data_IF_003610875847
#
_entry.id   IF_003610875847
#
_cell.length_a   1.000
_cell.length_b   1.000
_cell.length_c   1.000
_cell.angle_alpha   90.00
_cell.angle_beta   90.00
_cell.angle_gamma   90.00
#
_symmetry.space_group_name_H-M   'P 1'
#
loop_
_entity.id
_entity.type
_entity.pdbx_description
1 polymer ?
#
# COMPACT_ATOMS: atom_id res chain seq x y z
N UNK A 1 -11.09 52.86 2.55
CA UNK A 1 -11.26 52.37 4.07
C UNK A 1 -12.21 51.17 3.94
N UNK A 2 -13.27 51.00 3.06
CA UNK A 2 -14.23 49.65 2.92
C UNK A 2 -13.21 48.75 1.76
N UNK A 3 -11.96 49.48 0.95
CA UNK A 3 -11.31 48.00 0.03
C UNK A 3 -10.60 47.53 0.75
N UNK A 4 -9.61 48.32 1.85
CA UNK A 4 -8.58 47.82 2.54
C UNK A 4 -9.21 46.87 3.96
N UNK A 5 -10.62 46.96 4.39
CA UNK A 5 -10.89 45.82 4.87
C UNK A 5 -11.27 44.68 4.22
N UNK A 6 -11.74 44.67 2.69
CA UNK A 6 -12.02 43.99 2.24
C UNK A 6 -10.83 42.85 1.59
N UNK A 7 -9.41 43.51 1.42
CA UNK A 7 -8.58 42.39 1.44
C UNK A 7 -8.06 42.18 2.42
N UNK A 8 -8.18 42.55 3.43
CA UNK A 8 -7.83 41.96 4.65
C UNK A 8 -8.79 40.52 5.08
N UNK A 9 -10.41 40.75 4.87
CA UNK A 9 -11.08 39.99 4.68
C UNK A 9 -10.48 38.62 3.83
N UNK A 10 -10.37 39.30 2.15
CA UNK A 10 -10.29 37.83 1.65
C UNK A 10 -8.72 37.39 1.96
N UNK A 11 -7.86 38.34 2.40
CA UNK A 11 -6.60 37.59 3.07
C UNK A 11 -6.77 36.69 4.26
N UNK A 12 -7.57 36.76 5.37
CA UNK A 12 -7.82 36.25 6.12
C UNK A 12 -8.71 34.51 5.76
N UNK A 13 -9.49 34.99 4.79
CA UNK A 13 -9.97 33.64 4.38
C UNK A 13 -8.97 32.69 3.75
N UNK A 14 -8.23 33.37 2.73
CA UNK A 14 -7.44 32.92 1.78
C UNK A 14 -6.52 32.27 3.27
N UNK A 15 -5.73 32.67 3.76
CA UNK A 15 -5.07 32.50 4.89
C UNK A 15 -5.27 31.28 5.88
N UNK A 16 -6.76 31.59 6.14
CA UNK A 16 -7.75 29.88 6.70
C UNK A 16 -7.97 28.73 5.97
N UNK A 17 -7.90 29.09 4.47
CA UNK A 17 -7.89 28.03 4.06
C UNK A 17 -6.44 27.15 3.07
N UNK A 18 -5.28 28.26 3.53
CA UNK A 18 -4.08 28.16 3.25
C UNK A 18 -3.02 27.71 4.46
N UNK A 19 -3.76 27.80 5.90
CA UNK A 19 -3.08 27.65 6.84
C UNK A 19 -2.32 26.49 7.13
N UNK A 20 -3.00 25.20 6.79
CA UNK A 20 -2.00 24.04 6.73
C UNK A 20 -0.60 23.89 5.91
N UNK A 21 -0.79 24.36 4.91
CA UNK A 21 0.58 24.22 3.71
C UNK A 21 1.14 25.20 4.19
N UNK A 22 1.15 26.17 4.49
CA UNK A 22 2.12 27.18 4.94
C UNK A 22 3.02 27.30 6.73
N UNK A 23 1.96 26.92 7.41
CA UNK A 23 2.60 26.07 8.86
C UNK A 23 3.61 24.74 7.79
N UNK A 24 2.60 24.02 7.56
CA UNK A 24 3.67 22.75 6.86
C UNK A 24 4.86 23.06 6.26
N UNK A 25 4.86 24.27 5.36
CA UNK A 25 6.36 25.08 5.05
C UNK A 25 6.75 25.51 5.70
N UNK A 26 6.27 26.33 6.91
CA UNK A 26 7.79 26.19 7.67
C UNK A 26 7.94 25.63 8.75
N UNK A 27 7.29 24.11 8.51
CA UNK A 27 7.88 23.08 9.08
C UNK A 27 8.53 22.30 8.79
N UNK A 28 8.68 22.45 7.50
CA UNK A 28 9.10 21.50 6.07
C UNK A 28 10.99 21.90 6.22
N UNK A 29 11.16 23.60 6.99
CA UNK A 29 12.45 23.52 7.12
C UNK A 29 11.99 22.76 8.59
N UNK A 30 12.45 22.04 8.24
CA UNK A 30 12.70 20.38 9.36
C UNK A 30 13.49 20.32 10.64
N UNK A 31 13.62 21.57 11.13
CA UNK A 31 14.47 21.14 12.59
C UNK A 31 14.29 20.67 13.33
N UNK A 32 13.24 19.88 13.11
CA UNK A 32 12.93 18.45 14.30
C UNK A 32 12.93 17.37 13.37
N UNK A 33 13.06 17.52 12.04
CA UNK A 33 13.36 15.83 11.68
C UNK A 33 13.98 15.13 12.09
N UNK A 34 14.90 15.50 12.31
CA UNK A 34 16.46 14.57 12.87
C UNK A 34 16.07 14.18 14.32
N UNK A 35 14.66 14.18 14.53
CA UNK A 35 14.72 13.79 16.33
C UNK A 35 13.52 12.69 15.94
N UNK A 36 12.97 12.48 15.21
CA UNK A 36 11.61 11.55 14.95
C UNK A 36 11.81 10.99 13.88
N UNK A 37 13.69 10.86 13.17
CA UNK A 37 13.87 9.98 12.54
C UNK A 37 14.19 9.13 12.62
N UNK A 38 13.39 7.52 12.12
CA UNK A 38 13.93 6.61 12.82
C UNK A 38 14.97 5.75 11.76
N UNK A 39 16.37 6.20 12.82
CA UNK A 39 17.82 5.63 11.80
C UNK A 39 17.86 3.91 11.39
N UNK A 40 18.97 3.60 10.73
CA UNK A 40 19.27 2.05 10.41
C UNK A 40 19.88 1.63 11.99
N UNK A 41 20.14 2.06 12.36
CA UNK A 41 20.89 1.58 14.25
C UNK A 41 19.77 1.86 14.90
N UNK A 42 18.73 2.51 14.96
CA UNK A 42 17.41 2.03 16.32
C UNK A 42 16.89 1.09 15.62
N UNK A 43 16.49 0.94 14.07
CA UNK A 43 15.96 -0.42 14.05
C UNK A 43 16.77 -1.92 14.68
N UNK A 44 17.55 -1.48 14.01
CA UNK A 44 18.83 -2.86 14.29
C UNK A 44 18.97 -3.01 16.04
N UNK A 45 18.65 -2.31 16.78
CA UNK A 45 18.35 -2.34 18.35
C UNK A 45 17.44 -2.57 19.07
N UNK A 46 16.21 -2.41 18.08
CA UNK A 46 15.40 -2.71 18.40
C UNK A 46 14.42 -4.00 17.86
N UNK A 47 15.21 -4.01 16.68
CA UNK A 47 14.39 -5.78 15.84
C UNK A 47 13.66 -6.91 16.46
N UNK A 48 14.52 -7.19 18.04
CA UNK A 48 14.31 -8.21 18.44
C UNK A 48 12.95 -8.08 19.07
N UNK A 49 12.49 -6.70 19.12
CA UNK A 49 11.31 -6.39 20.07
C UNK A 49 10.06 -5.74 19.18
N UNK A 50 9.06 -6.49 18.51
CA UNK A 50 7.92 -6.27 17.71
C UNK A 50 6.92 -5.10 18.07
N UNK A 51 6.94 -4.99 19.35
CA UNK A 51 6.23 -3.61 19.96
C UNK A 51 7.11 -2.49 20.02
N UNK A 52 8.11 -2.38 20.33
CA UNK A 52 9.18 -1.33 19.85
C UNK A 52 9.41 -1.00 18.16
N UNK A 53 8.96 -1.96 17.23
CA UNK A 53 8.94 -2.06 16.28
C UNK A 53 7.88 -1.26 15.42
N UNK A 54 6.75 -2.12 15.95
CA UNK A 54 5.12 -1.06 16.12
C UNK A 54 5.34 0.43 16.13
N UNK A 55 5.61 1.20 17.18
CA UNK A 55 6.39 1.91 18.05
C UNK A 55 7.10 2.94 16.91
N UNK A 56 7.83 2.74 16.05
CA UNK A 56 8.59 2.97 15.38
C UNK A 56 8.24 3.49 13.58
N UNK A 57 7.45 2.45 13.52
CA UNK A 57 6.34 2.31 12.47
C UNK A 57 5.44 3.33 11.65
N UNK A 58 5.30 4.39 13.60
CA UNK A 58 4.45 5.63 12.84
C UNK A 58 5.34 6.72 12.83
N UNK A 59 6.55 6.87 12.06
CA UNK A 59 7.40 7.68 11.73
C UNK A 59 7.69 7.18 9.73
N UNK A 60 6.89 8.04 9.05
CA UNK A 60 7.64 7.65 7.84
C UNK A 60 8.94 6.73 7.42
N UNK A 61 9.94 7.68 7.83
CA UNK A 61 11.35 7.53 7.85
C UNK A 61 11.83 6.00 8.50
N UNK A 62 10.77 5.39 9.34
CA UNK A 62 11.37 4.13 9.17
C UNK A 62 11.09 2.79 7.88
N UNK A 63 9.57 3.50 7.34
CA UNK A 63 9.74 2.45 6.15
C UNK A 63 11.04 3.15 4.69
N UNK A 64 11.04 4.20 5.13
CA UNK A 64 12.10 4.59 3.79
C UNK A 64 13.63 4.11 4.30
N UNK A 65 13.70 3.95 5.40
CA UNK A 65 15.09 3.11 5.48
C UNK A 65 14.82 1.91 5.63
N UNK A 66 14.10 1.08 5.97
CA UNK A 66 13.77 -0.19 5.27
C UNK A 66 13.92 -0.39 3.55
N UNK A 67 13.40 0.05 3.60
CA UNK A 67 13.35 0.65 1.77
C UNK A 67 14.87 1.01 0.63
N UNK A 68 16.06 0.95 1.12
CA UNK A 68 17.62 1.01 1.51
C UNK A 68 17.53 -0.02 0.91
N UNK A 69 18.28 -0.54 -0.25
CA UNK A 69 18.57 -1.77 -0.43
C UNK A 69 19.73 -2.05 0.18
N UNK A 70 20.36 -1.50 0.90
CA UNK A 70 21.97 -1.53 2.36
C UNK A 70 21.17 -1.69 2.95
N UNK A 71 19.92 -2.08 3.17
CA UNK A 71 19.20 -2.40 4.59
C UNK A 71 18.37 -3.56 3.99
N UNK A 72 18.56 -4.49 3.18
CA UNK A 72 18.07 -5.49 2.22
C UNK A 72 17.69 -6.13 3.76
N UNK A 73 18.59 -7.14 4.30
CA UNK A 73 18.88 -7.97 5.42
C UNK A 73 17.79 -7.68 6.93
N UNK A 74 18.29 -6.34 7.24
CA UNK A 74 17.63 -5.36 8.29
C UNK A 74 15.69 -5.80 8.14
N UNK A 75 15.47 -5.49 6.84
CA UNK A 75 13.99 -5.35 6.79
C UNK A 75 13.80 -7.16 6.49
N UNK A 76 14.13 -8.22 6.24
CA UNK A 76 14.47 -9.25 6.38
C UNK A 76 14.12 -10.12 8.12
N UNK A 77 15.26 -9.26 8.47
CA UNK A 77 14.80 -9.81 10.08
C UNK A 77 13.99 -9.36 10.82
N UNK A 78 13.64 -7.94 10.11
CA UNK A 78 12.26 -7.19 10.69
C UNK A 78 11.37 -8.08 10.88
N UNK A 79 11.13 -8.83 9.40
CA UNK A 79 9.66 -9.24 8.87
C UNK A 79 9.67 -10.27 9.50
N UNK A 80 10.74 -10.78 9.88
CA UNK A 80 10.88 -12.67 10.82
C UNK A 80 10.87 -12.30 12.38
N UNK A 81 11.13 -11.34 12.97
CA UNK A 81 10.49 -10.91 14.28
C UNK A 81 8.81 -10.57 13.85
N UNK A 82 8.59 -9.92 13.06
CA UNK A 82 7.19 -9.97 13.38
C UNK A 82 6.50 -11.48 13.21
N UNK A 83 6.57 -11.81 12.03
CA UNK A 83 6.41 -13.08 11.71
C UNK A 83 6.37 -13.94 12.96
N UNK A 84 7.32 -14.18 13.60
CA UNK A 84 7.87 -14.96 15.08
C UNK A 84 6.80 -14.15 16.57
N UNK A 85 6.36 -12.87 16.33
CA UNK A 85 5.52 -12.41 17.35
C UNK A 85 3.86 -12.91 16.80
N UNK A 86 3.40 -12.84 15.59
CA UNK A 86 2.47 -13.17 15.28
C UNK A 86 2.14 -14.74 15.33
N UNK A 87 3.05 -15.51 15.50
CA UNK A 87 3.05 -16.80 15.88
C UNK A 87 2.77 -17.22 17.11
N UNK A 88 3.68 -15.99 18.06
CA UNK A 88 3.48 -16.37 19.65
C UNK A 88 1.75 -15.41 20.16
N UNK A 89 1.62 -14.88 19.28
CA UNK A 89 0.87 -14.11 19.96
C UNK A 89 -0.59 -14.60 20.48
N UNK A 90 -1.43 -14.12 21.54
CA UNK A 90 -2.30 -15.12 22.38
C UNK A 90 -3.64 -14.15 22.15
N UNK A 91 -3.76 -12.95 21.70
CA UNK A 91 -5.05 -12.08 21.53
C UNK A 91 -5.12 -11.77 19.72
N UNK A 92 -6.39 -11.15 19.63
CA UNK A 92 -6.29 -10.68 18.22
C UNK A 92 -5.81 -9.62 18.24
N UNK A 93 -5.80 -8.73 18.59
CA UNK A 93 -5.34 -7.56 18.49
C UNK A 93 -3.84 -7.08 18.21
N UNK A 94 -3.05 -8.30 19.13
CA UNK A 94 -1.74 -8.24 18.60
C UNK A 94 -1.66 -8.60 17.88
N UNK A 95 -2.57 -9.89 16.95
CA UNK A 95 -2.37 -10.23 15.56
C UNK A 95 -3.20 -9.05 14.22
N UNK A 96 -3.32 -8.43 15.01
CA UNK A 96 -3.79 -7.26 13.88
C UNK A 96 -2.95 -6.48 13.73
N UNK A 97 -2.37 -5.47 14.69
CA UNK A 97 -1.27 -4.10 14.13
C UNK A 97 -0.33 -4.89 14.19
N UNK A 98 0.37 -6.56 14.04
CA UNK A 98 1.61 -7.14 13.64
C UNK A 98 1.49 -7.47 12.26
N UNK A 99 0.39 -7.69 11.76
CA UNK A 99 -0.42 -8.20 10.48
C UNK A 99 -0.49 -6.41 9.82
N UNK A 100 -0.81 -5.80 10.21
CA UNK A 100 -0.84 -4.68 9.41
C UNK A 100 0.63 -4.05 9.28
N UNK A 101 1.12 -4.11 10.08
CA UNK A 101 2.58 -3.86 10.30
C UNK A 101 3.66 -4.52 9.13
N UNK A 102 3.37 -5.61 8.88
CA UNK A 102 4.08 -6.46 8.07
C UNK A 102 3.59 -6.61 6.60
N UNK A 103 2.14 -6.07 6.61
CA UNK A 103 1.84 -5.36 4.91
C UNK A 103 2.22 -4.15 4.39
N UNK A 104 2.54 -3.49 5.68
CA UNK A 104 2.83 -2.15 5.20
C UNK A 104 4.23 -1.45 4.99
N UNK A 105 5.11 -2.82 5.77
CA UNK A 105 6.28 -2.90 5.59
C UNK A 105 6.49 -3.12 4.06
N UNK A 106 5.86 -4.68 3.51
CA UNK A 106 6.05 -5.48 1.94
C UNK A 106 5.36 -3.90 1.07
N UNK A 107 4.83 -2.97 1.50
CA UNK A 107 3.59 -2.48 0.54
C UNK A 107 5.09 -0.75 0.44
N UNK A 108 5.01 -0.29 1.33
CA UNK A 108 5.90 1.19 1.54
C UNK A 108 7.15 0.74 0.97
N UNK A 109 7.76 -0.11 1.43
CA UNK A 109 9.26 -0.50 1.28
C UNK A 109 9.55 -0.94 -0.54
N UNK A 110 8.40 -1.37 -1.38
CA UNK A 110 8.63 -1.60 -2.88
C UNK A 110 7.98 -0.58 -3.53
N UNK A 111 6.97 0.40 -3.16
CA UNK A 111 6.10 1.26 -4.15
C UNK A 111 5.05 0.65 -4.20
N UNK A 112 4.43 -0.08 -3.66
CA UNK A 112 2.77 -0.67 -3.56
C UNK A 112 1.78 0.22 -3.40
N UNK A 113 2.30 0.72 -2.09
CA UNK A 113 1.34 1.84 -1.53
C UNK A 113 1.06 3.04 -2.44
N UNK A 114 1.75 3.29 -2.93
CA UNK A 114 1.33 4.14 -5.02
C UNK A 114 0.97 3.17 -5.73
N UNK A 115 1.31 2.50 -5.79
CA UNK A 115 0.23 1.49 -6.79
C UNK A 115 -1.00 1.56 -6.38
N UNK A 116 -1.05 1.12 -5.10
CA UNK A 116 -2.70 0.99 -4.42
C UNK A 116 -3.47 2.24 -4.80
N UNK A 117 -2.50 4.10 -4.30
CA UNK A 117 -3.07 5.00 -4.25
C UNK A 117 -3.61 5.42 -5.84
N UNK A 118 -2.86 4.68 -6.70
CA UNK A 118 -2.72 5.31 -8.06
C UNK A 118 -3.83 4.41 -8.83
N UNK A 119 -4.45 3.00 -7.97
CA UNK A 119 -5.49 2.25 -8.64
C UNK A 119 -6.79 2.74 -8.23
N UNK A 120 -7.07 3.54 -7.16
CA UNK A 120 -8.03 4.22 -6.59
C UNK A 120 -8.26 5.25 -7.31
N UNK A 121 -7.56 6.15 -7.81
CA UNK A 121 -7.42 7.27 -8.57
C UNK A 121 -7.81 7.31 -10.07
N UNK A 122 -7.78 6.05 -10.82
CA UNK A 122 -8.46 5.51 -12.01
C UNK A 122 -9.41 5.01 -11.76
N UNK A 123 -9.88 4.44 -10.75
CA UNK A 123 -11.37 4.01 -10.10
C UNK A 123 -12.14 4.68 -10.53
N UNK A 124 -11.57 6.57 -9.87
CA UNK A 124 -12.68 7.46 -10.09
C UNK A 124 -12.36 8.05 -11.74
N UNK A 125 -11.71 7.88 -11.95
CA UNK A 125 -11.41 8.33 -13.85
C UNK A 125 -10.78 7.64 -14.48
N UNK A 126 -11.52 7.34 -15.28
CA UNK A 126 -11.13 5.96 -15.95
C UNK A 126 -10.81 6.81 -17.60
N UNK A 127 -10.84 8.02 -17.52
CA UNK A 127 -10.54 8.76 -18.88
C UNK A 127 -9.30 8.75 -19.23
N UNK A 128 -7.99 8.96 -18.37
CA UNK A 128 -6.81 8.70 -18.48
C UNK A 128 -6.58 7.27 -19.31
N UNK A 129 -7.01 6.41 -19.14
CA UNK A 129 -6.80 4.51 -19.55
C UNK A 129 -7.45 3.99 -20.65
N UNK A 130 -8.31 4.77 -21.11
CA UNK A 130 -8.73 4.60 -22.57
C UNK A 130 -8.32 5.32 -23.33
N UNK A 131 -8.54 4.58 -24.54
CA UNK A 131 -8.39 4.40 -25.63
C UNK A 131 -8.56 5.83 -26.58
N UNK A 132 -7.73 6.79 -27.00
CA UNK A 132 -8.61 7.81 -27.35
C UNK A 132 -9.76 8.06 -28.61
N UNK A 133 -9.30 6.78 -28.81
CA UNK A 133 -10.47 6.21 -30.70
C UNK A 133 -11.54 5.82 -30.44
N UNK A 134 -11.06 4.62 -29.63
CA UNK A 134 -11.98 3.64 -29.68
C UNK A 134 -12.78 3.46 -27.61
N UNK A 135 -12.24 4.23 -27.53
CA UNK A 135 -12.48 4.57 -26.04
C UNK A 135 -12.90 3.23 -25.07
N UNK A 136 -11.87 2.01 -25.49
CA UNK A 136 -11.55 1.01 -24.98
C UNK A 136 -10.32 1.04 -23.76
N UNK A 137 -10.56 -0.12 -22.83
CA UNK A 137 -9.54 0.34 -21.66
C UNK A 137 -7.80 -0.28 -22.97
N UNK A 138 -6.65 0.77 -22.50
CA UNK A 138 -5.91 0.62 -23.19
C UNK A 138 -4.57 -0.05 -22.12
N UNK A 139 -4.26 -1.20 -22.45
CA UNK A 139 -3.41 -1.69 -21.08
C UNK A 139 -2.01 -1.18 -21.05
N UNK A 140 -1.76 -0.24 -21.73
CA UNK A 140 -0.41 0.69 -21.61
C UNK A 140 -0.50 1.63 -21.00
N UNK A 141 -2.00 2.51 -21.25
CA UNK A 141 -1.77 3.58 -20.47
C UNK A 141 -2.32 3.36 -18.67
N UNK A 142 -2.75 2.26 -18.81
CA UNK A 142 -3.54 1.53 -17.43
C UNK A 142 -2.10 1.19 -16.78
N UNK A 143 -1.56 1.00 -17.23
CA UNK A 143 0.15 0.23 -16.62
C UNK A 143 0.49 1.74 -16.36
N UNK A 144 1.01 2.85 -17.29
CA UNK A 144 1.81 3.93 -17.01
C UNK A 144 0.60 4.21 -15.52
N UNK A 145 -0.39 4.36 -15.58
CA UNK A 145 -1.47 4.93 -14.93
C UNK A 145 -1.23 4.66 -13.34
N UNK A 146 -1.16 3.46 -13.18
CA UNK A 146 -0.56 2.72 -11.66
C UNK A 146 0.75 2.24 -11.58
N UNK A 147 1.54 2.46 -12.10
CA UNK A 147 3.12 2.12 -11.63
C UNK A 147 3.96 3.48 -11.52
N UNK A 148 4.06 3.68 -10.34
CA UNK A 148 5.45 4.80 -10.12
C UNK A 148 6.34 5.08 -11.66
N UNK A 149 6.33 6.41 -11.51
CA UNK A 149 7.10 6.71 -12.81
C UNK A 149 8.20 6.42 -13.15
N UNK A 150 9.19 6.32 -12.23
CA UNK A 150 10.40 5.78 -12.45
C UNK A 150 10.60 4.16 -12.67
N UNK A 151 8.87 3.37 -12.70
CA UNK A 151 9.06 2.11 -13.27
C UNK A 151 8.32 1.66 -14.47
N UNK A 152 7.79 2.51 -14.84
CA UNK A 152 7.13 2.40 -16.30
C UNK A 152 7.23 3.56 -17.25
N UNK A 153 7.49 4.03 -18.16
CA UNK A 153 7.63 5.08 -18.76
C UNK A 153 5.95 5.67 -19.45
N UNK A 154 6.07 6.80 -20.27
CA UNK A 154 4.96 7.33 -20.84
C UNK A 154 4.20 6.41 -21.81
N UNK A 155 5.33 5.11 -22.43
CA UNK A 155 4.17 4.42 -23.53
C UNK A 155 4.25 3.22 -22.98
N UNK A 156 4.24 2.95 -21.79
CA UNK A 156 3.78 1.76 -21.05
C UNK A 156 4.63 0.57 -20.97
N UNK A 157 6.13 1.04 -20.99
CA UNK A 157 6.92 -0.10 -21.00
C UNK A 157 7.73 0.29 -19.89
N UNK A 158 8.30 -1.09 -19.00
CA UNK A 158 9.05 -1.34 -18.22
C UNK A 158 10.17 -0.62 -18.15
N UNK A 159 10.79 0.24 -17.86
CA UNK A 159 12.38 0.94 -17.08
C UNK A 159 12.84 0.26 -16.39
N UNK A 160 12.47 -0.22 -15.31
CA UNK A 160 13.00 -0.85 -14.23
C UNK A 160 12.17 -2.21 -13.59
N UNK A 161 12.90 -2.83 -14.71
CA UNK A 161 12.69 -4.51 -13.94
C UNK A 161 12.53 -5.01 -12.71
N UNK A 162 13.69 -4.54 -11.87
CA UNK A 162 13.84 -4.84 -10.44
C UNK A 162 12.62 -4.31 -9.60
N UNK A 163 12.48 -2.69 -9.91
CA UNK A 163 11.64 -2.39 -8.96
C UNK A 163 9.70 -2.92 -9.27
N UNK A 164 9.68 -2.77 -10.80
CA UNK A 164 8.73 -3.49 -10.94
C UNK A 164 8.10 -5.01 -10.67
N UNK A 165 9.40 -5.98 -10.25
CA UNK A 165 9.13 -7.30 -10.05
C UNK A 165 8.82 -7.20 -8.14
N UNK A 166 10.05 -6.33 -7.61
CA UNK A 166 9.50 -5.85 -5.88
C UNK A 166 7.90 -5.35 -5.36
N UNK A 167 7.81 -4.72 -6.58
CA UNK A 167 6.33 -4.44 -6.84
C UNK A 167 5.37 -5.34 -6.36
N UNK A 168 5.54 -6.18 -7.43
CA UNK A 168 4.60 -7.30 -7.44
C UNK A 168 4.51 -8.32 -6.14
N UNK A 169 5.84 -8.76 -6.41
CA UNK A 169 6.06 -9.56 -5.10
C UNK A 169 6.00 -9.24 -3.77
N UNK A 170 6.44 -7.41 -3.64
CA UNK A 170 5.86 -7.01 -2.42
C UNK A 170 4.07 -6.96 -2.37
N UNK A 171 3.09 -7.23 -2.98
CA UNK A 171 1.79 -7.15 -3.09
C UNK A 171 1.34 -9.42 -2.82
N UNK A 172 2.30 -9.79 -3.62
CA UNK A 172 2.22 -11.18 -2.89
C UNK A 172 2.94 -11.69 -1.33
N UNK A 173 3.64 -10.74 -1.01
CA UNK A 173 3.59 -11.00 0.61
C UNK A 173 3.04 -10.33 1.24
N UNK A 174 2.24 -9.05 1.05
CA UNK A 174 1.85 -8.22 1.84
C UNK A 174 0.07 -9.09 1.81
N UNK A 175 -0.34 -9.96 1.24
CA UNK A 175 -1.69 -10.65 0.77
C UNK A 175 -1.15 -11.98 1.64
N UNK A 176 -0.47 -12.20 2.15
CA UNK A 176 -0.24 -13.33 2.75
C UNK A 176 -0.62 -12.52 4.60
N UNK A 177 -0.38 -11.68 4.90
CA UNK A 177 -0.56 -10.75 6.16
C UNK A 177 -1.67 -10.17 6.44
N UNK A 178 -2.47 -9.69 5.44
CA UNK A 178 -4.17 -9.46 5.12
C UNK A 178 -4.80 -10.60 5.28
N UNK A 179 -4.54 -11.45 4.78
CA UNK A 179 -5.32 -12.97 5.12
C UNK A 179 -5.41 -13.19 6.28
N UNK A 180 -4.04 -13.18 6.91
CA UNK A 180 -4.11 -13.46 8.63
C UNK A 180 -4.67 -12.26 9.31
N UNK A 181 -4.81 -11.29 8.50
CA UNK A 181 -5.48 -9.91 9.55
C UNK A 181 -7.11 -10.38 9.26
N UNK A 182 -7.36 -10.60 7.96
CA UNK A 182 -9.06 -11.04 8.00
C UNK A 182 -9.65 -12.08 8.71
N UNK A 183 -8.41 -13.30 8.76
CA UNK A 183 -9.05 -14.74 9.79
C UNK A 183 -8.84 -13.97 11.32
N UNK A 184 -7.73 -13.12 11.76
CA UNK A 184 -8.11 -12.72 12.77
C UNK A 184 -9.36 -11.87 13.03
N UNK A 185 -9.82 -11.35 12.30
CA UNK A 185 -10.68 -10.45 12.81
C UNK A 185 -12.49 -11.45 12.65
N UNK A 186 -12.65 -12.43 12.65
CA UNK A 186 -13.51 -13.15 12.39
C UNK A 186 -14.80 -12.30 12.05
N UNK A 187 -14.99 -11.58 10.88
CA UNK A 187 -16.24 -10.71 11.05
C UNK A 187 -16.44 -9.95 11.93
N UNK A 188 -15.50 -9.65 12.75
CA UNK A 188 -15.47 -8.17 13.99
C UNK A 188 -14.85 -6.85 13.35
N UNK A 189 -14.49 -6.75 14.43
CA UNK A 189 -14.28 -5.15 14.38
C UNK A 189 -12.89 -5.26 14.52
N UNK A 190 -11.68 -3.67 14.10
CA UNK A 190 -10.33 -3.77 14.15
C UNK A 190 -10.49 -3.46 15.98
N UNK A 191 -9.24 -3.90 16.45
CA UNK A 191 -9.23 -3.84 18.03
C UNK A 191 -8.81 -2.14 18.16
N UNK A 192 -8.24 -1.36 17.01
CA UNK A 192 -7.41 -0.45 17.44
C UNK A 192 -8.79 0.66 16.31
N UNK A 193 -9.63 1.39 17.01
CA UNK A 193 -10.82 2.55 16.29
C UNK A 193 -9.74 3.34 15.21
N UNK A 194 -8.74 3.63 14.81
CA UNK A 194 -7.97 4.53 14.51
C UNK A 194 -7.87 4.09 12.98
N UNK A 195 -7.70 2.56 13.01
CA UNK A 195 -7.19 2.08 11.51
C UNK A 195 -8.34 2.33 10.47
N UNK A 196 -7.59 2.85 9.53
CA UNK A 196 -8.66 3.22 8.49
C UNK A 196 -9.23 1.74 8.02
N UNK A 197 -10.38 1.06 7.76
CA UNK A 197 -10.34 0.00 7.51
C UNK A 197 -10.34 -0.16 6.18
N UNK A 198 -11.72 1.03 5.22
CA UNK A 198 -11.40 1.18 3.83
C UNK A 198 -10.42 1.20 3.31
N UNK A 199 -9.40 1.55 4.01
CA UNK A 199 -7.63 1.34 3.61
C UNK A 199 -7.34 0.42 3.73
N UNK A 200 -7.45 -0.42 4.28
CA UNK A 200 -6.95 -1.68 4.52
C UNK A 200 -7.52 -2.80 3.50
N UNK A 201 -8.96 -2.72 3.75
CA UNK A 201 -9.44 -3.40 2.80
C UNK A 201 -8.99 -3.19 1.10
N UNK A 202 -8.89 -1.76 0.72
CA UNK A 202 -8.71 -1.16 -0.44
C UNK A 202 -7.22 -2.01 -0.91
N UNK A 203 -6.24 -1.20 0.06
CA UNK A 203 -4.47 -2.49 -0.14
C UNK A 203 -4.85 -3.89 -0.36
N UNK A 204 -5.45 -5.11 0.41
CA UNK A 204 -5.65 -6.16 0.61
C UNK A 204 -6.39 -6.40 -0.56
N UNK A 205 -7.26 -5.79 -0.91
CA UNK A 205 -8.13 -6.45 -2.49
C UNK A 205 -6.66 -5.95 -3.49
N UNK A 206 -6.11 -5.33 -3.55
CA UNK A 206 -5.32 -5.19 -4.68
C UNK A 206 -4.03 -6.23 -4.60
N UNK A 207 -3.42 -6.31 -3.23
CA UNK A 207 -2.77 -7.85 -2.83
C UNK A 207 -3.28 -8.55 -3.54
N UNK A 208 -4.45 -9.48 -3.21
CA UNK A 208 -5.31 -10.77 -3.66
C UNK A 208 -5.51 -10.50 -5.09
N UNK A 209 -5.89 -9.88 -5.74
CA UNK A 209 -5.69 -10.02 -7.08
C UNK A 209 -4.67 -10.06 -7.76
N UNK A 210 -3.53 -9.46 -7.04
CA UNK A 210 -2.39 -9.74 -7.45
C UNK A 210 -1.75 -11.28 -7.40
N UNK A 211 -2.05 -11.84 -6.08
CA UNK A 211 -1.63 -12.82 -5.46
C UNK A 211 -2.49 -14.09 -5.91
N UNK A 212 -3.92 -14.01 -6.79
CA UNK A 212 -4.55 -14.77 -7.39
C UNK A 212 -4.15 -15.05 -9.04
N UNK A 213 -3.09 -14.43 -8.97
CA UNK A 213 -2.39 -14.55 -10.25
C UNK A 213 -1.15 -15.78 -9.83
N UNK A 214 -1.40 -17.00 -11.01
CA UNK A 214 -0.68 -18.10 -10.19
C UNK A 214 0.31 -18.19 -11.62
N UNK A 215 1.96 -17.95 -11.12
CA UNK A 215 3.22 -18.12 -12.36
C UNK A 215 3.32 -19.58 -12.41
N UNK A 216 3.81 -20.01 -13.65
CA UNK A 216 4.12 -21.33 -13.80
C UNK A 216 5.34 -21.79 -12.92
N UNK A 217 5.19 -23.20 -12.80
CA UNK A 217 6.49 -23.67 -11.60
C UNK A 217 7.51 -23.00 -11.82
N UNK A 218 8.00 -22.59 -10.75
CA UNK A 218 9.48 -21.84 -10.51
C UNK A 218 9.76 -20.94 -11.13
N UNK A 219 9.01 -19.81 -11.18
CA UNK A 219 9.06 -18.31 -11.68
C UNK A 219 7.72 -17.38 -10.63
N UNK A 220 8.68 -16.19 -9.92
CA UNK A 220 8.09 -15.58 -8.93
C UNK A 220 6.86 -14.87 -9.85
N UNK A 221 5.89 -14.93 -9.36
CA UNK A 221 4.56 -13.36 -9.62
C UNK A 221 5.35 -12.05 -10.66
N UNK A 222 6.24 -11.76 -9.62
CA UNK A 222 6.87 -10.29 -10.32
C UNK A 222 7.57 -10.63 -11.71
N UNK A 223 8.28 -11.56 -11.88
CA UNK A 223 9.12 -12.11 -12.84
C UNK A 223 8.08 -12.71 -14.21
N UNK A 224 7.09 -13.22 -13.80
CA UNK A 224 5.73 -14.01 -14.77
C UNK A 224 5.25 -12.52 -15.04
N UNK A 225 4.36 -11.44 -14.21
CA UNK A 225 4.21 -10.53 -14.76
C UNK A 225 4.74 -9.57 -15.70
N UNK A 226 6.22 -9.36 -15.62
CA UNK A 226 7.33 -8.84 -16.64
C UNK A 226 7.23 -9.55 -17.61
N UNK A 227 7.36 -10.57 -17.68
CA UNK A 227 7.58 -11.40 -19.09
C UNK A 227 6.16 -10.90 -20.03
N UNK A 228 4.64 -10.96 -18.97
CA UNK A 228 3.83 -11.43 -19.76
C UNK A 228 3.52 -9.35 -20.65
N UNK A 229 3.74 -8.08 -19.40
CA UNK A 229 4.10 -7.17 -20.50
C UNK A 229 4.68 -7.00 -21.51
N UNK A 230 6.12 -8.09 -21.51
CA UNK A 230 6.85 -7.78 -22.43
C UNK A 230 6.40 -8.30 -24.16
N UNK A 231 5.54 -9.32 -24.03
CA UNK A 231 5.34 -10.38 -24.62
C UNK A 231 6.23 -11.66 -25.03
N UNK A 232 6.48 -11.91 -23.66
CA UNK A 232 7.43 -13.01 -23.32
C UNK A 232 6.72 -14.21 -22.84
N UNK A 233 5.58 -14.07 -22.26
CA UNK A 233 5.06 -14.91 -21.88
C UNK A 233 3.32 -14.68 -21.98
N UNK A 234 2.52 -16.13 -22.26
CA UNK A 234 1.24 -15.76 -22.37
C UNK A 234 0.34 -15.69 -20.95
N UNK A 235 -0.63 -14.75 -21.07
CA UNK A 235 -1.59 -14.37 -19.82
C UNK A 235 -2.25 -15.61 -19.53
N UNK A 236 -2.92 -16.10 -18.19
CA UNK A 236 -3.66 -16.66 -17.93
C UNK A 236 -5.04 -17.07 -18.61
N UNK A 237 -4.79 -18.00 -19.39
CA UNK A 237 -6.60 -18.01 -19.31
C UNK A 237 -7.85 -17.52 -19.03
N UNK A 238 -7.52 -17.68 -17.88
CA UNK A 238 -8.80 -17.78 -16.76
C UNK A 238 -8.14 -16.82 -15.28
N UNK A 239 -8.65 -16.25 -14.92
CA UNK A 239 -8.62 -15.39 -13.25
C UNK A 239 -9.56 -15.53 -12.93
N UNK A 240 -9.31 -16.12 -11.57
CA UNK A 240 -10.64 -16.44 -10.68
C UNK A 240 -10.65 -15.18 -9.67
N UNK A 241 -11.32 -14.17 -9.46
CA UNK A 241 -11.41 -13.29 -8.45
C UNK A 241 -11.33 -13.61 -7.23
N UNK A 242 -10.52 -13.13 -6.29
CA UNK A 242 -10.39 -13.27 -4.85
C UNK A 242 -11.78 -13.40 -4.06
N UNK A 243 -12.07 -14.54 -3.09
CA UNK A 243 -13.14 -15.10 -2.69
C UNK A 243 -13.25 -13.67 -1.53
N UNK A 244 -14.39 -13.12 -1.56
CA UNK A 244 -15.00 -12.09 -0.84
C UNK A 244 -16.23 -12.32 -0.13
N UNK A 245 -16.41 -13.35 -0.29
CA UNK A 245 -17.82 -13.80 0.19
C UNK A 245 -17.55 -13.97 2.33
N UNK A 246 -18.85 -13.64 2.37
CA UNK A 246 -19.08 -13.06 4.00
C UNK A 246 -18.12 -14.34 4.94
N UNK A 247 -17.33 -14.81 5.93
CA UNK A 247 -16.65 -15.69 6.83
C UNK A 247 -15.08 -16.12 5.84
N UNK A 248 -14.90 -15.43 4.37
CA UNK A 248 -13.54 -15.65 4.29
C UNK A 248 -12.81 -14.24 4.80
N UNK A 249 -10.98 -14.60 4.50
CA UNK A 249 -10.63 -13.32 5.04
C UNK A 249 -10.71 -11.81 4.73
N UNK A 250 -10.48 -11.93 3.14
CA UNK A 250 -10.91 -11.06 2.45
C UNK A 250 -12.60 -10.13 2.24
N UNK A 251 -13.31 -11.08 3.24
CA UNK A 251 -14.84 -10.75 2.86
C UNK A 251 -14.59 -10.08 4.46
N UNK A 252 -13.84 -10.83 5.64
CA UNK A 252 -13.86 -10.31 6.89
C UNK A 252 -13.37 -8.31 6.91
N UNK A 253 -12.01 -8.48 6.39
CA UNK A 253 -12.00 -7.19 5.79
C UNK A 253 -12.43 -6.20 5.34
N UNK A 254 -13.55 -6.50 4.23
CA UNK A 254 -14.72 -5.79 4.13
C UNK A 254 -15.79 -5.78 5.25
N UNK A 255 -16.01 -6.72 5.44
CA UNK A 255 -17.26 -6.65 6.56
C UNK A 255 -16.65 -5.21 7.78
N UNK A 256 -15.99 -5.57 7.79
CA UNK A 256 -14.84 -4.39 8.74
C UNK A 256 -14.66 -2.83 8.37
N UNK A 257 -14.62 -3.16 7.04
CA UNK A 257 -14.82 -1.36 6.31
C UNK A 257 -16.19 -0.81 6.51
N UNK A 258 -17.49 -1.70 6.93
CA UNK A 258 -18.82 -1.82 7.13
C UNK A 258 -19.44 -1.57 5.10
N UNK A 259 -18.61 -2.45 4.54
CA UNK A 259 -18.92 -2.54 2.76
C UNK A 259 -19.44 -4.01 2.70
N UNK A 260 -20.94 -3.77 2.44
CA UNK A 260 -22.12 -5.05 2.47
C UNK A 260 -21.58 -5.42 0.74
N UNK A 261 -21.05 -6.90 0.85
CA UNK A 261 -20.57 -7.34 -0.15
C UNK A 261 -21.81 -7.78 -1.22
N UNK A 262 -22.88 -8.36 -0.23
CA UNK A 262 -24.47 -8.45 -0.90
C UNK A 262 -25.22 -7.48 -1.57
N UNK A 263 -24.07 -6.09 -1.65
CA UNK A 263 -24.96 -4.90 -2.15
C UNK A 263 -23.89 -4.50 -3.56
N UNK A 264 -22.90 -5.16 -3.40
CA UNK A 264 -21.75 -5.06 -4.74
C UNK A 264 -21.67 -6.35 -5.46
N UNK A 265 -23.42 -6.52 -6.45
CA UNK A 265 -23.64 -7.49 -7.26
C UNK A 265 -22.39 -7.28 -8.34
N UNK A 266 -21.82 -7.77 -8.44
CA UNK A 266 -21.11 -8.31 -9.85
C UNK A 266 -21.48 -9.59 -10.76
#
# INVERSE_FOLDING_TARGET
MKRTITIVLTAAVALSMTACDALDAILQVNIFAPLYEVSATKIEDSKGDAQALLEQSESDTFYETLADPKNATLKTEVLATIDAAIAAATTPAVIQDLTLLGAEIELKTTGGDEVVNNVAAVLVDQSAIQDPVSGELDPARLLTAIMPANVVSSDGTVTDAAAFKAIIDGFVAADAYYTALGTSLDGGTYADTTVSAGAVAQSALVSAMIAGITPPPGVSSGEYLLDIVNGEAAAPADFAFPDMAAGSPLGNLFTAAGIDLATLAF
#
